data_IF_054083698500
#
_entry.id   IF_054083698500
#
_cell.length_a   1.000
_cell.length_b   1.000
_cell.length_c   1.000
_cell.angle_alpha   90.00
_cell.angle_beta   90.00
_cell.angle_gamma   90.00
#
_symmetry.space_group_name_H-M   'P 1'
#
loop_
_entity.id
_entity.type
_entity.pdbx_description
1 polymer ?
#
# COMPACT_ATOMS: atom_id res chain seq x y z
N UNK A 1 -22.17 -10.91 -62.25
CA UNK A 1 -22.34 -10.98 -63.51
C UNK A 1 -21.61 -10.45 -64.43
N UNK A 2 -20.43 -9.77 -64.23
CA UNK A 2 -19.48 -9.19 -65.70
C UNK A 2 -18.46 -10.93 -65.81
N UNK A 3 -18.47 -11.72 -65.13
CA UNK A 3 -17.75 -13.19 -65.52
C UNK A 3 -18.42 -14.37 -65.57
N UNK A 4 -19.85 -13.79 -65.78
CA UNK A 4 -21.00 -15.41 -66.46
C UNK A 4 -20.90 -16.58 -65.62
N UNK A 5 -20.52 -16.17 -63.86
CA UNK A 5 -20.98 -16.87 -63.27
C UNK A 5 -22.43 -17.61 -62.33
N UNK A 6 -23.12 -18.12 -62.41
CA UNK A 6 -24.26 -18.47 -61.53
C UNK A 6 -24.66 -18.35 -59.87
N UNK A 7 -24.88 -17.87 -59.47
CA UNK A 7 -25.13 -18.23 -57.93
C UNK A 7 -25.41 -19.32 -57.57
N UNK A 8 -24.20 -19.81 -56.77
CA UNK A 8 -23.81 -20.84 -55.99
C UNK A 8 -22.59 -21.85 -56.69
N UNK A 9 -22.11 -21.37 -57.96
CA UNK A 9 -21.16 -21.94 -58.48
C UNK A 9 -20.15 -21.81 -57.70
N UNK A 10 -19.09 -22.92 -57.39
CA UNK A 10 -17.92 -23.13 -56.66
C UNK A 10 -16.88 -22.57 -57.22
N UNK A 11 -16.11 -21.13 -57.48
CA UNK A 11 -15.09 -20.37 -58.15
C UNK A 11 -13.40 -21.39 -57.45
N UNK A 12 -13.06 -22.48 -58.64
CA UNK A 12 -11.71 -23.32 -58.57
C UNK A 12 -11.04 -23.14 -59.45
N UNK A 13 -10.51 -21.63 -59.27
CA UNK A 13 -9.14 -21.32 -59.48
C UNK A 13 -8.47 -20.94 -59.01
N UNK A 14 -6.70 -21.76 -59.82
CA UNK A 14 -5.95 -21.88 -58.96
C UNK A 14 -5.17 -20.43 -58.57
N UNK A 15 -5.32 -19.63 -59.27
CA UNK A 15 -4.67 -18.03 -59.42
C UNK A 15 -5.85 -17.55 -57.99
N UNK A 16 -6.70 -17.93 -58.00
CA UNK A 16 -7.80 -17.78 -56.90
C UNK A 16 -7.70 -18.06 -55.26
N UNK A 17 -7.59 -19.24 -55.62
CA UNK A 17 -7.01 -19.75 -54.20
C UNK A 17 -5.71 -19.28 -53.86
N UNK A 18 -4.66 -18.93 -54.55
CA UNK A 18 -3.17 -18.55 -54.12
C UNK A 18 -3.33 -17.10 -53.93
N UNK A 19 -4.66 -16.43 -53.90
CA UNK A 19 -4.78 -15.28 -53.47
C UNK A 19 -5.24 -14.66 -52.53
N UNK A 20 -6.13 -15.74 -52.11
CA UNK A 20 -6.88 -15.81 -51.27
C UNK A 20 -5.87 -16.41 -49.70
N UNK A 21 -5.33 -17.34 -49.80
CA UNK A 21 -4.56 -17.52 -49.08
C UNK A 21 -3.22 -16.71 -48.84
N UNK A 22 -2.77 -15.57 -50.36
CA UNK A 22 -2.12 -15.06 -49.69
C UNK A 22 -2.49 -13.42 -48.83
N UNK A 23 -4.25 -13.57 -49.14
CA UNK A 23 -4.91 -12.64 -48.26
C UNK A 23 -4.80 -12.92 -46.88
N UNK A 24 -5.15 -14.39 -46.70
CA UNK A 24 -5.43 -14.88 -45.27
C UNK A 24 -4.08 -14.80 -44.39
N UNK A 25 -2.81 -15.32 -45.13
CA UNK A 25 -1.19 -15.32 -44.72
C UNK A 25 -1.20 -13.74 -44.17
N UNK A 26 -1.13 -12.49 -44.66
CA UNK A 26 -1.31 -11.60 -44.48
C UNK A 26 -2.49 -11.19 -43.25
N UNK A 27 -3.11 -11.68 -43.23
CA UNK A 27 -4.18 -10.86 -42.24
C UNK A 27 -3.56 -11.52 -40.97
N UNK A 28 -3.15 -13.04 -40.84
CA UNK A 28 -2.45 -13.85 -39.37
C UNK A 28 -1.26 -13.35 -39.34
N UNK A 29 -0.45 -13.02 -40.26
CA UNK A 29 1.07 -12.07 -40.15
C UNK A 29 0.63 -10.84 -39.21
N UNK A 30 -0.79 -10.00 -39.81
CA UNK A 30 -0.74 -8.77 -39.05
C UNK A 30 -1.36 -9.09 -37.92
N UNK A 31 -2.40 -10.01 -37.41
CA UNK A 31 -3.16 -10.38 -36.46
C UNK A 31 -2.19 -10.83 -35.25
N UNK A 32 -1.10 -11.69 -35.92
CA UNK A 32 0.23 -12.20 -34.91
C UNK A 32 0.85 -11.09 -34.67
N UNK A 33 1.46 -10.23 -35.46
CA UNK A 33 1.94 -9.15 -34.76
C UNK A 33 1.16 -8.03 -33.76
N UNK A 34 0.18 -7.93 -33.89
CA UNK A 34 -0.34 -7.18 -33.03
C UNK A 34 -0.86 -7.88 -31.64
N UNK A 35 -1.18 -9.21 -31.55
CA UNK A 35 -1.05 -10.02 -30.22
C UNK A 35 0.13 -10.27 -29.84
N UNK A 36 1.61 -10.19 -30.49
CA UNK A 36 2.83 -9.78 -29.73
C UNK A 36 2.93 -8.52 -28.85
N UNK A 37 2.56 -7.53 -29.91
CA UNK A 37 2.91 -6.58 -29.06
C UNK A 37 1.98 -6.14 -27.83
N UNK A 38 0.55 -6.83 -27.61
CA UNK A 38 -0.12 -6.98 -26.29
C UNK A 38 0.45 -7.76 -25.46
N UNK A 39 1.07 -9.04 -25.68
CA UNK A 39 2.12 -9.77 -24.71
C UNK A 39 3.34 -9.14 -24.15
N UNK A 40 4.04 -8.35 -24.97
CA UNK A 40 4.98 -7.02 -24.61
C UNK A 40 4.51 -6.29 -23.74
N UNK A 41 3.27 -5.88 -23.45
CA UNK A 41 2.68 -4.77 -22.79
C UNK A 41 2.55 -5.52 -21.45
N UNK A 42 2.19 -6.88 -21.72
CA UNK A 42 1.36 -7.57 -20.70
C UNK A 42 2.54 -8.17 -19.66
N UNK A 43 3.74 -8.32 -19.85
CA UNK A 43 4.62 -8.82 -19.41
C UNK A 43 5.37 -7.79 -18.17
N UNK A 44 5.14 -6.58 -18.62
CA UNK A 44 6.05 -5.35 -17.97
C UNK A 44 4.63 -5.42 -16.64
N UNK A 45 3.84 -5.49 -16.90
CA UNK A 45 2.73 -5.58 -15.73
C UNK A 45 2.22 -7.02 -14.99
N UNK A 46 2.85 -7.78 -15.72
CA UNK A 46 3.19 -9.32 -14.49
C UNK A 46 4.63 -9.46 -13.62
N UNK A 47 5.58 -8.79 -14.02
CA UNK A 47 6.60 -8.62 -13.65
C UNK A 47 5.99 -7.91 -12.62
N UNK A 48 5.69 -6.82 -12.72
CA UNK A 48 5.03 -5.59 -11.67
C UNK A 48 4.26 -6.50 -10.66
N UNK A 49 3.07 -7.15 -10.77
CA UNK A 49 2.15 -7.52 -10.27
C UNK A 49 3.09 -9.21 -8.91
N UNK A 50 4.03 -9.49 -9.85
CA UNK A 50 4.37 -10.95 -9.05
C UNK A 50 5.23 -10.40 -7.75
N UNK A 51 6.38 -9.02 -8.49
CA UNK A 51 6.75 -8.62 -6.62
C UNK A 51 5.50 -7.95 -5.97
N UNK A 52 4.42 -7.44 -6.22
CA UNK A 52 3.27 -7.14 -5.26
C UNK A 52 2.76 -8.30 -4.84
N UNK A 53 2.31 -9.39 -5.38
CA UNK A 53 1.72 -10.29 -4.77
C UNK A 53 2.55 -11.11 -4.14
N UNK A 54 3.69 -11.25 -3.94
CA UNK A 54 5.07 -12.22 -3.23
C UNK A 54 4.54 -11.66 -2.14
N UNK A 55 5.06 -10.12 -1.52
CA UNK A 55 4.92 -9.01 -0.78
C UNK A 55 3.74 -9.20 0.25
N UNK A 56 2.69 -9.12 -0.92
CA UNK A 56 1.33 -9.32 -0.23
C UNK A 56 1.40 -10.52 0.76
N UNK A 57 1.67 -11.80 -0.24
CA UNK A 57 1.38 -12.95 0.57
C UNK A 57 2.39 -13.07 1.40
N UNK A 58 3.77 -12.85 1.75
CA UNK A 58 4.41 -12.73 3.27
C UNK A 58 3.75 -12.17 3.66
N UNK A 59 3.15 -10.90 3.53
CA UNK A 59 2.45 -9.78 4.66
C UNK A 59 0.95 -10.22 5.07
N UNK A 60 0.44 -11.42 4.41
CA UNK A 60 -0.90 -12.01 4.67
C UNK A 60 -0.38 -13.46 5.43
N UNK A 61 0.52 -14.22 5.23
CA UNK A 61 1.29 -15.71 6.02
C UNK A 61 1.75 -15.04 7.26
N UNK A 62 2.11 -13.83 7.50
CA UNK A 62 2.83 -13.14 8.62
C UNK A 62 4.06 -13.83 9.18
N UNK A 63 4.69 -14.19 8.67
CA UNK A 63 5.94 -15.30 9.40
C UNK A 63 7.21 -14.10 8.61
N UNK A 64 7.13 -13.21 8.05
CA UNK A 64 8.44 -11.98 7.75
C UNK A 64 7.79 -10.89 7.83
N UNK A 65 6.67 -10.55 8.86
CA UNK A 65 6.25 -9.33 8.72
C UNK A 65 7.25 -8.36 9.34
N UNK A 66 7.99 -8.86 10.21
CA UNK A 66 9.04 -7.99 10.77
C UNK A 66 10.06 -7.49 9.91
N UNK A 67 10.83 -8.58 9.33
CA UNK A 67 11.37 -7.90 8.28
C UNK A 67 11.24 -7.14 7.04
N UNK A 68 9.89 -7.19 6.85
CA UNK A 68 9.29 -6.49 5.81
C UNK A 68 9.17 -5.33 5.78
N UNK A 69 8.88 -5.08 7.61
CA UNK A 69 8.61 -3.64 8.30
C UNK A 69 10.02 -3.04 8.39
N UNK A 70 11.17 -3.69 8.79
CA UNK A 70 12.66 -3.59 8.96
C UNK A 70 12.83 -3.15 7.42
N UNK A 71 13.11 -3.60 6.78
CA UNK A 71 13.11 -3.12 5.07
C UNK A 71 12.79 -1.95 4.92
N UNK A 72 10.95 -1.77 4.93
CA UNK A 72 10.32 -0.63 4.90
C UNK A 72 10.88 0.38 5.16
N UNK A 73 11.49 0.65 6.57
CA UNK A 73 11.99 1.41 7.99
C UNK A 73 13.44 1.99 6.94
N UNK A 74 14.01 0.65 6.24
CA UNK A 74 15.26 0.73 5.64
C UNK A 74 15.41 2.12 4.61
N UNK A 75 14.16 1.24 3.87
CA UNK A 75 14.64 1.70 2.41
C UNK A 75 14.12 3.02 2.03
N UNK A 76 12.74 3.75 3.12
CA UNK A 76 12.33 4.96 3.41
C UNK A 76 13.82 5.92 4.19
N UNK A 77 14.07 5.21 5.01
CA UNK A 77 15.34 6.02 5.34
C UNK A 77 16.61 6.62 4.19
N UNK A 78 16.91 5.36 3.43
CA UNK A 78 17.55 5.51 2.22
C UNK A 78 16.83 6.69 1.24
N UNK A 79 15.56 5.94 0.33
CA UNK A 79 15.07 7.55 -0.28
C UNK A 79 14.75 9.03 0.35
N UNK A 80 14.57 8.94 1.70
CA UNK A 80 14.49 10.43 2.52
C UNK A 80 16.05 10.86 2.46
N UNK A 81 17.28 10.54 2.64
CA UNK A 81 18.38 11.02 2.46
C UNK A 81 19.09 11.40 1.34
N UNK A 82 18.51 10.39 0.02
CA UNK A 82 18.96 10.49 -1.39
C UNK A 82 17.97 11.87 -2.15
N UNK A 83 16.88 12.07 -1.33
CA UNK A 83 16.10 13.07 -1.70
C UNK A 83 16.63 14.19 -1.39
N UNK A 84 16.57 14.22 -0.25
CA UNK A 84 17.67 16.00 0.26
C UNK A 84 19.26 15.72 -0.13
N UNK A 85 19.72 14.97 -0.96
CA UNK A 85 21.15 15.36 -1.46
C UNK A 85 21.74 16.21 -1.39
N UNK A 86 21.00 17.68 -2.31
CA UNK A 86 21.19 18.60 -2.47
C UNK A 86 21.52 19.59 -1.00
N UNK A 87 21.05 19.08 0.19
CA UNK A 87 21.62 19.71 1.19
C UNK A 87 20.74 20.58 1.92
N UNK A 88 19.02 20.06 1.43
CA UNK A 88 18.16 20.81 1.88
C UNK A 88 17.55 20.19 3.25
N UNK A 89 18.40 21.00 4.22
CA UNK A 89 18.29 20.32 5.68
C UNK A 89 16.75 20.55 6.30
N UNK A 90 16.35 22.03 6.02
CA UNK A 90 14.82 22.33 6.88
C UNK A 90 13.88 21.16 5.69
N UNK A 91 13.80 20.94 4.40
CA UNK A 91 12.88 19.88 3.67
C UNK A 91 13.26 18.58 4.39
N UNK A 92 14.35 18.18 4.88
CA UNK A 92 14.96 16.86 5.85
C UNK A 92 13.93 16.91 6.79
N UNK A 93 14.16 17.88 7.99
CA UNK A 93 13.59 17.96 8.98
C UNK A 93 11.83 17.38 8.61
N UNK A 94 11.58 18.30 7.52
CA UNK A 94 9.54 18.28 7.68
C UNK A 94 9.62 16.65 7.58
N UNK A 95 10.69 16.46 6.29
CA UNK A 95 9.70 14.44 5.97
C UNK A 95 10.29 13.86 6.66
N UNK A 96 11.39 14.13 7.49
CA UNK A 96 11.53 12.77 8.82
C UNK A 96 10.14 13.43 9.92
N UNK A 97 9.60 14.37 10.41
CA UNK A 97 8.42 14.56 10.98
C UNK A 97 7.19 13.91 10.45
N UNK A 98 7.37 14.42 9.28
CA UNK A 98 5.72 13.88 8.83
C UNK A 98 5.79 12.06 8.31
N UNK A 99 7.29 11.60 8.00
CA UNK A 99 7.36 10.12 7.60
C UNK A 99 7.45 9.43 8.81
N UNK A 100 8.29 9.53 9.45
CA UNK A 100 8.85 8.98 11.03
C UNK A 100 7.93 9.23 12.07
N UNK A 101 8.04 10.63 12.63
CA UNK A 101 7.00 11.63 13.69
C UNK A 101 8.20 11.59 14.93
N UNK A 102 9.46 12.32 14.15
CA UNK A 102 10.27 11.93 14.87
C UNK A 102 11.71 13.81 14.59
N UNK A 103 12.38 13.75 15.30
CA UNK A 103 13.00 15.32 15.34
C UNK A 103 14.20 14.71 14.70
N UNK A 104 14.79 15.72 14.07
CA UNK A 104 16.06 15.17 13.10
C UNK A 104 17.37 14.92 14.09
N UNK A 105 17.82 13.52 14.08
CA UNK A 105 19.21 12.93 14.54
C UNK A 105 20.43 13.99 14.29
N UNK A 106 20.30 14.64 13.05
CA UNK A 106 21.71 15.00 12.69
C UNK A 106 21.52 16.72 13.13
N UNK A 107 22.90 17.49 13.18
CA UNK A 107 23.28 18.42 13.05
C UNK A 107 23.49 19.36 11.96
N UNK A 108 23.35 20.16 11.33
CA UNK A 108 22.90 20.91 9.98
C UNK A 108 24.33 20.65 9.18
N UNK A 109 25.18 20.51 10.04
CA UNK A 109 26.99 20.54 9.67
C UNK A 109 27.09 18.83 9.75
N UNK A 110 26.54 18.05 10.45
CA UNK A 110 26.85 16.79 10.22
C UNK A 110 25.80 16.12 8.85
N UNK A 111 24.90 17.01 8.46
CA UNK A 111 23.86 16.52 7.25
C UNK A 111 24.08 16.61 6.15
N UNK A 112 25.31 18.03 6.08
CA UNK A 112 25.93 18.81 5.25
C UNK A 112 27.12 17.97 4.77
N UNK A 113 27.76 17.41 5.46
CA UNK A 113 29.15 16.51 5.60
C UNK A 113 29.24 14.96 5.63
N UNK A 114 28.03 14.76 5.62
CA UNK A 114 27.99 13.43 5.93
C UNK A 114 27.79 12.52 4.83
N UNK A 115 28.12 10.92 4.04
CA UNK A 115 27.98 10.30 3.43
C UNK A 115 26.94 9.92 3.32
N UNK A 116 25.92 9.81 2.45
CA UNK A 116 24.38 9.41 2.61
C UNK A 116 24.08 8.18 3.00
N UNK A 117 24.75 7.18 2.37
CA UNK A 117 24.70 6.03 3.30
C UNK A 117 25.01 5.47 4.69
N UNK A 118 26.00 6.43 5.78
CA UNK A 118 26.04 6.85 6.94
C UNK A 118 25.24 6.93 7.66
N UNK A 119 24.69 8.93 6.43
CA UNK A 119 23.37 9.15 7.30
C UNK A 119 22.05 7.85 7.11
N UNK A 120 21.64 7.16 6.56
CA UNK A 120 20.78 6.63 6.11
C UNK A 120 21.15 5.83 6.77
N UNK A 121 22.17 4.88 7.42
CA UNK A 121 22.58 4.06 8.57
C UNK A 121 21.91 4.25 9.94
N UNK A 122 22.32 5.57 10.47
CA UNK A 122 22.20 6.31 11.46
C UNK A 122 20.74 6.82 11.28
N UNK A 123 19.98 6.92 10.69
CA UNK A 123 18.70 7.57 10.29
C UNK A 123 18.02 5.99 10.98
N UNK A 124 18.11 5.41 9.52
CA UNK A 124 17.54 3.43 10.33
C UNK A 124 17.72 3.45 11.53
N UNK A 125 18.82 3.15 12.55
CA UNK A 125 19.19 2.71 13.69
C UNK A 125 17.99 3.92 14.66
N UNK A 126 18.02 4.97 14.64
CA UNK A 126 17.22 5.96 15.21
C UNK A 126 15.56 5.44 15.07
N UNK A 127 15.41 5.61 13.51
CA UNK A 127 14.43 5.27 13.57
C UNK A 127 13.84 3.70 14.26
N UNK A 128 14.15 2.55 13.82
CA UNK A 128 14.17 1.31 14.75
C UNK A 128 13.85 1.65 16.09
N UNK A 129 14.77 2.41 16.61
CA UNK A 129 14.42 2.30 17.99
C UNK A 129 13.54 2.88 18.75
N UNK A 130 12.86 3.89 17.88
CA UNK A 130 11.84 4.61 18.35
C UNK A 130 10.65 3.89 17.82
N UNK A 131 10.75 3.25 16.74
CA UNK A 131 9.32 2.23 16.22
C UNK A 131 9.23 1.04 17.26
N UNK A 132 10.63 0.39 17.83
CA UNK A 132 10.56 -0.63 19.12
C UNK A 132 10.00 0.33 20.30
N UNK A 133 10.13 1.35 20.69
CA UNK A 133 9.64 1.98 22.21
C UNK A 133 7.93 2.22 21.92
N UNK A 134 7.67 2.57 20.32
CA UNK A 134 6.26 3.00 20.61
C UNK A 134 5.41 1.62 20.15
N UNK A 135 6.04 0.09 19.70
CA UNK A 135 5.41 -1.19 20.05
C UNK A 135 5.52 -1.59 21.02
N UNK A 136 6.09 -1.21 22.17
CA UNK A 136 6.35 -1.34 23.70
C UNK A 136 5.06 -1.11 23.87
N UNK A 137 5.23 0.36 23.96
CA UNK A 137 4.19 1.46 24.57
C UNK A 137 2.53 0.51 24.48
N UNK A 138 2.58 0.41 22.93
CA UNK A 138 1.23 -0.21 22.48
C UNK A 138 0.61 -1.59 23.68
N UNK A 139 1.64 -2.57 23.70
CA UNK A 139 1.67 -3.32 24.02
C UNK A 139 0.95 -3.41 25.61
N UNK A 140 2.13 -2.47 26.33
CA UNK A 140 2.01 -1.97 27.95
C UNK A 140 0.48 -1.27 28.25
N UNK A 141 -0.18 -0.77 27.12
CA UNK A 141 -1.42 0.00 27.06
C UNK A 141 -2.40 -0.99 26.78
N UNK A 142 -2.30 -2.08 25.91
CA UNK A 142 -2.92 -2.99 25.96
C UNK A 142 -3.35 -4.46 26.56
N UNK A 143 -1.88 -4.34 27.18
CA UNK A 143 -1.98 -6.11 28.38
C UNK A 143 -2.99 -6.11 29.54
N UNK A 144 -3.20 -4.68 29.89
CA UNK A 144 -4.07 -4.76 31.51
C UNK A 144 -5.53 -5.04 31.03
N UNK A 145 -5.85 -4.91 29.31
CA UNK A 145 -7.26 -4.93 29.13
C UNK A 145 -7.19 -5.89 28.83
N UNK A 146 -6.46 -6.75 28.01
CA UNK A 146 -6.58 -7.70 27.69
C UNK A 146 -6.32 -9.31 28.24
N UNK A 147 -5.89 -9.11 29.54
CA UNK A 147 -5.70 -9.94 30.73
C UNK A 147 -6.97 -10.06 31.40
N UNK A 148 -7.83 -8.73 32.01
CA UNK A 148 -8.84 -8.59 31.96
C UNK A 148 -10.45 -8.98 30.82
N UNK A 149 -10.17 -8.80 29.77
CA UNK A 149 -11.19 -9.53 28.78
C UNK A 149 -11.00 -10.79 28.95
N UNK A 150 -9.55 -11.68 28.93
CA UNK A 150 -9.55 -12.95 28.65
C UNK A 150 -9.83 -13.71 30.34
N UNK A 151 -9.19 -13.51 31.54
CA UNK A 151 -10.04 -13.95 32.65
C UNK A 151 -11.50 -13.72 33.01
N UNK A 152 -12.28 -12.87 32.56
CA UNK A 152 -13.79 -12.41 32.39
C UNK A 152 -14.90 -13.43 31.42
N UNK A 153 -13.91 -13.08 30.03
CA UNK A 153 -15.13 -13.66 28.71
C UNK A 153 -14.09 -14.61 27.90
N UNK A 154 -13.09 -14.58 28.21
CA UNK A 154 -12.12 -15.40 27.20
C UNK A 154 -12.89 -16.86 26.42
N UNK A 155 -13.72 -17.46 27.48
CA UNK A 155 -14.69 -18.40 26.84
C UNK A 155 -15.73 -18.11 25.75
N UNK A 156 -15.97 -16.62 25.77
CA UNK A 156 -17.26 -16.30 24.86
C UNK A 156 -16.58 -15.43 23.35
N UNK A 157 -15.12 -15.21 23.28
CA UNK A 157 -14.36 -14.44 22.68
C UNK A 157 -13.23 -15.25 21.32
N UNK A 158 -13.31 -15.73 20.48
CA UNK A 158 -11.83 -16.48 20.23
C UNK A 158 -11.22 -14.87 19.65
N UNK A 159 -11.85 -14.04 18.76
CA UNK A 159 -11.14 -12.54 18.23
C UNK A 159 -11.53 -11.42 18.93
N UNK A 160 -11.10 -10.39 18.94
CA UNK A 160 -10.96 -9.32 19.24
C UNK A 160 -10.53 -8.43 18.27
N UNK A 161 -11.20 -7.05 18.28
CA UNK A 161 -11.16 -6.00 17.84
C UNK A 161 -10.59 -5.05 18.09
N UNK A 162 -9.50 -4.24 18.23
CA UNK A 162 -8.33 -3.32 18.66
C UNK A 162 -8.67 -2.28 17.52
N UNK A 163 -8.83 -1.10 18.26
CA UNK A 163 -8.97 -0.16 17.29
C UNK A 163 -7.43 0.65 18.02
N UNK A 164 -6.90 1.11 16.43
CA UNK A 164 -5.60 2.10 16.87
C UNK A 164 -5.81 3.03 15.78
N UNK A 165 -5.44 3.82 15.91
CA UNK A 165 -5.24 5.23 15.22
C UNK A 165 -3.65 5.77 14.80
N UNK A 166 -3.45 6.40 13.82
CA UNK A 166 -2.47 7.06 13.57
C UNK A 166 -2.34 9.11 13.90
N UNK A 167 -3.95 8.85 14.41
CA UNK A 167 -4.20 10.62 14.69
C UNK A 167 -4.99 10.97 13.48
N UNK A 168 -5.28 10.57 12.45
CA UNK A 168 -5.96 11.14 11.31
C UNK A 168 -6.57 10.09 10.91
N UNK A 169 -6.60 8.62 10.81
CA UNK A 169 -7.80 7.46 10.47
C UNK A 169 -7.63 6.75 11.73
N UNK A 170 -8.38 5.65 12.18
CA UNK A 170 -9.22 4.37 12.54
C UNK A 170 -9.02 3.24 12.16
N UNK A 171 -7.93 2.52 12.69
CA UNK A 171 -7.63 1.21 12.21
C UNK A 171 -8.36 -0.07 13.40
N UNK A 172 -9.52 -0.44 12.56
CA UNK A 172 -10.27 -1.85 13.57
C UNK A 172 -8.96 -3.02 12.92
N UNK A 173 -8.53 -3.70 14.23
CA UNK A 173 -7.19 -4.56 13.61
C UNK A 173 -8.08 -5.85 15.08
N UNK A 174 -8.21 -6.85 14.08
CA UNK A 174 -8.15 -8.33 14.29
C UNK A 174 -7.18 -9.36 14.98
N UNK A 175 -7.18 -9.44 16.15
CA UNK A 175 -6.26 -10.07 16.57
C UNK A 175 -7.03 -11.33 17.64
N UNK A 176 -6.16 -12.62 17.53
CA UNK A 176 -6.95 -13.74 18.38
C UNK A 176 -6.77 -13.27 19.84
N UNK A 177 -7.50 -13.77 20.59
CA UNK A 177 -7.17 -13.21 22.63
C UNK A 177 -6.67 -14.42 22.96
N UNK A 178 -6.61 -15.35 23.35
CA UNK A 178 -5.75 -16.34 23.34
C UNK A 178 -4.59 -16.35 22.92
N UNK A 179 -3.86 -16.02 21.70
CA UNK A 179 -2.65 -15.34 21.39
C UNK A 179 -2.35 -14.13 22.03
N UNK A 180 -3.35 -13.26 21.96
CA UNK A 180 -2.21 -11.59 22.70
C UNK A 180 -2.55 -12.09 23.91
N UNK A 181 -3.26 -12.85 24.87
CA UNK A 181 -3.08 -13.09 26.47
C UNK A 181 -2.00 -13.97 26.69
N UNK A 182 -1.31 -14.86 25.32
CA UNK A 182 0.06 -15.77 25.92
C UNK A 182 1.02 -14.99 25.63
N UNK A 183 0.46 -14.29 24.56
CA UNK A 183 2.27 -13.34 24.00
C UNK A 183 2.50 -12.01 25.01
N UNK A 184 1.26 -12.31 25.47
CA UNK A 184 1.25 -10.62 26.31
C UNK A 184 1.22 -9.12 25.53
N UNK A 185 0.29 -9.59 24.75
CA UNK A 185 -0.37 -8.06 23.76
C UNK A 185 0.65 -8.22 22.70
N UNK A 186 2.19 -9.08 22.69
CA UNK A 186 2.46 -8.53 21.29
C UNK A 186 2.20 -9.03 20.03
N UNK A 187 1.24 -9.99 20.12
CA UNK A 187 0.51 -10.27 18.98
C UNK A 187 -0.51 -9.21 18.34
N UNK A 188 -1.07 -8.43 19.10
CA UNK A 188 -1.39 -6.83 18.43
C UNK A 188 -0.86 -6.29 18.03
N UNK A 189 0.62 -6.11 18.77
CA UNK A 189 1.93 -5.21 17.37
C UNK A 189 2.26 -5.56 15.84
N UNK A 190 2.06 -6.97 16.21
CA UNK A 190 1.95 -7.73 14.86
C UNK A 190 0.72 -7.92 14.17
N UNK A 191 -0.05 -8.02 14.74
CA UNK A 191 -1.56 -7.98 13.84
C UNK A 191 -1.78 -6.62 13.66
N UNK A 192 -1.79 -5.68 13.90
CA UNK A 192 -1.21 -4.00 13.60
C UNK A 192 -0.44 -3.88 12.14
N UNK A 193 0.83 -4.37 12.45
CA UNK A 193 2.21 -4.32 11.40
C UNK A 193 1.41 -5.40 10.31
N UNK A 194 0.98 -6.14 9.88
CA UNK A 194 0.16 -7.32 8.94
C UNK A 194 -1.09 -5.98 8.64
N UNK A 195 -2.08 -5.84 9.34
CA UNK A 195 -3.01 -4.57 8.33
C UNK A 195 -2.42 -3.60 7.97
N UNK A 196 -1.63 -2.65 8.38
CA UNK A 196 -1.25 -1.64 7.64
C UNK A 196 -0.38 -2.45 6.22
N UNK A 197 0.33 -3.14 6.41
CA UNK A 197 1.46 -3.52 5.12
C UNK A 197 0.16 -4.06 4.40
N UNK A 198 -0.54 -4.80 4.89
CA UNK A 198 -1.51 -5.42 3.42
C UNK A 198 -2.39 -4.29 3.09
N UNK A 199 -3.13 -3.61 3.89
CA UNK A 199 -4.05 -2.19 3.39
C UNK A 199 -3.06 -1.67 2.48
N UNK A 200 -2.29 -0.74 3.23
CA UNK A 200 -0.88 -0.15 2.27
C UNK A 200 -0.67 -0.40 0.63
N UNK A 201 0.02 -1.59 0.80
CA UNK A 201 -0.39 -2.18 -0.64
C UNK A 201 -1.75 -2.56 -1.36
N UNK A 202 -2.41 -2.96 -0.76
CA UNK A 202 -3.57 -2.93 -1.89
C UNK A 202 -4.58 -1.38 -2.46
N UNK A 203 -4.27 -0.30 -1.79
CA UNK A 203 -4.30 1.09 -1.98
C UNK A 203 -3.25 1.13 -3.19
N UNK A 204 -2.17 1.47 -2.87
CA UNK A 204 -0.89 1.70 -3.94
C UNK A 204 -1.33 0.61 -4.79
N UNK A 205 -1.50 -0.53 -5.25
CA UNK A 205 -1.59 -1.55 -6.40
C UNK A 205 -2.62 -0.63 -7.00
N UNK A 206 -3.85 -0.65 -6.28
CA UNK A 206 -4.93 -0.39 -7.13
C UNK A 206 -4.99 0.80 -8.07
N UNK A 207 -4.28 2.22 -7.36
CA UNK A 207 -3.73 3.24 -7.84
C UNK A 207 -2.91 3.28 -8.79
N UNK A 208 -2.10 2.42 -8.63
CA UNK A 208 -0.53 1.93 -9.66
C UNK A 208 -1.25 1.48 -10.71
N UNK A 209 -2.47 0.46 -10.76
CA UNK A 209 -3.11 -0.23 -12.28
C UNK A 209 -3.54 1.07 -12.80
N UNK A 210 -4.75 2.02 -12.23
CA UNK A 210 -5.18 2.91 -12.73
C UNK A 210 -3.72 3.97 -13.96
N UNK A 211 -2.76 3.80 -12.85
CA UNK A 211 -1.62 5.00 -13.49
C UNK A 211 -0.98 4.27 -14.83
N UNK A 212 -1.15 2.90 -14.74
CA UNK A 212 -0.75 2.05 -16.12
C UNK A 212 -1.33 2.15 -17.46
N UNK A 213 -2.82 2.20 -16.63
CA UNK A 213 -3.56 1.96 -17.43
C UNK A 213 -3.77 3.73 -18.88
N UNK A 214 -3.60 4.43 -17.36
CA UNK A 214 -3.83 5.65 -18.67
C UNK A 214 -2.03 5.90 -19.12
N UNK A 215 -1.31 5.29 -18.77
CA UNK A 215 0.17 5.27 -19.56
C UNK A 215 -0.04 4.65 -20.52
N UNK A 216 -0.36 3.40 -20.94
CA UNK A 216 -0.87 2.41 -21.96
C UNK A 216 -1.89 3.39 -23.05
N UNK A 217 -3.10 4.11 -22.52
CA UNK A 217 -3.25 4.99 -23.43
C UNK A 217 -2.32 6.36 -24.04
N UNK A 218 -1.68 6.69 -23.06
CA UNK A 218 -0.61 7.74 -23.59
C UNK A 218 0.07 7.71 -24.53
N UNK A 219 0.98 6.76 -24.51
CA UNK A 219 2.22 6.27 -25.41
C UNK A 219 1.40 5.62 -26.74
N UNK A 220 0.25 5.10 -26.63
CA UNK A 220 -0.12 5.18 -28.38
C UNK A 220 -0.24 6.55 -29.21
N UNK A 221 0.08 7.57 -28.38
CA UNK A 221 0.49 8.97 -29.39
C UNK A 221 1.77 9.33 -29.93
N UNK A 222 2.55 9.04 -28.45
CA UNK A 222 4.21 8.65 -28.94
C UNK A 222 4.54 8.53 -30.64
N UNK A 223 4.05 7.05 -31.35
CA UNK A 223 3.97 7.01 -32.81
C UNK A 223 4.28 8.15 -33.52
N UNK A 224 3.57 9.04 -33.35
CA UNK A 224 3.33 10.25 -34.04
C UNK A 224 5.21 11.31 -33.86
N UNK A 225 5.43 10.63 -32.90
CA UNK A 225 6.98 11.67 -32.70
C UNK A 225 7.95 10.66 -33.33
N UNK A 226 7.76 9.61 -33.72
CA UNK A 226 8.58 8.56 -34.37
C UNK A 226 9.31 7.39 -33.25
N UNK A 227 8.72 7.74 -32.03
CA UNK A 227 9.45 7.04 -30.92
C UNK A 227 9.11 5.43 -31.08
N UNK A 228 9.28 4.54 -30.49
CA UNK A 228 8.97 3.41 -29.82
C UNK A 228 7.83 3.10 -28.66
N UNK A 229 7.00 3.04 -28.95
CA UNK A 229 6.02 3.46 -27.74
C UNK A 229 5.82 2.02 -26.91
N UNK A 230 6.46 0.69 -27.12
CA UNK A 230 7.12 0.21 -26.06
C UNK A 230 8.19 0.68 -25.14
N UNK A 231 8.99 0.97 -25.97
CA UNK A 231 10.26 1.29 -25.38
C UNK A 231 10.02 2.09 -24.04
N UNK A 232 9.08 3.40 -24.82
CA UNK A 232 8.74 4.45 -23.43
C UNK A 232 8.02 3.98 -22.44
N UNK A 233 6.74 2.92 -23.26
CA UNK A 233 6.02 2.25 -21.99
C UNK A 233 6.53 1.44 -20.78
N UNK A 234 7.84 1.03 -21.02
CA UNK A 234 8.80 0.27 -20.25
C UNK A 234 9.98 0.92 -19.29
N UNK A 235 9.86 2.20 -20.10
CA UNK A 235 10.77 3.40 -19.21
C UNK A 235 9.72 3.97 -18.45
N UNK A 236 8.72 4.52 -18.66
CA UNK A 236 7.55 5.25 -18.21
C UNK A 236 6.99 4.48 -16.75
N UNK A 237 6.64 2.90 -17.27
CA UNK A 237 6.16 1.71 -16.48
C UNK A 237 7.02 1.73 -14.96
N UNK A 238 8.47 1.59 -15.59
CA UNK A 238 9.50 1.05 -14.51
C UNK A 238 9.26 2.38 -13.56
N UNK A 239 9.74 3.84 -13.76
CA UNK A 239 9.35 4.85 -13.18
C UNK A 239 8.33 4.75 -12.02
N UNK A 240 6.94 4.62 -12.89
CA UNK A 240 5.72 5.02 -11.90
C UNK A 240 5.95 3.82 -10.98
N UNK A 241 6.22 2.34 -11.45
CA UNK A 241 6.53 1.08 -10.05
C UNK A 241 7.15 1.67 -9.18
N UNK A 242 8.73 2.30 -9.65
CA UNK A 242 9.42 2.88 -8.25
C UNK A 242 8.63 3.81 -7.52
N UNK A 243 7.90 4.54 -8.20
CA UNK A 243 7.97 5.90 -7.61
C UNK A 243 6.16 5.42 -6.53
N UNK A 244 5.74 4.05 -7.27
CA UNK A 244 4.35 3.63 -6.29
C UNK A 244 5.24 3.04 -5.02
N UNK A 245 6.29 2.24 -5.28
CA UNK A 245 6.47 1.68 -3.84
C UNK A 245 7.29 2.20 -3.40
N UNK A 246 8.41 3.25 -2.98
CA UNK A 246 8.79 4.53 -2.14
C UNK A 246 7.06 5.60 -1.89
N UNK A 247 6.40 5.64 -2.31
CA UNK A 247 5.53 5.99 -1.69
C UNK A 247 4.78 5.09 -0.57
N UNK A 248 4.24 4.16 -1.01
CA UNK A 248 3.82 3.17 -0.43
C UNK A 248 5.20 2.34 0.90
N UNK A 249 5.96 2.71 0.81
CA UNK A 249 6.64 2.10 1.93
C UNK A 249 7.09 3.32 3.01
N UNK A 250 7.04 4.85 2.41
CA UNK A 250 6.72 6.11 3.59
C UNK A 250 5.32 6.16 4.04
N UNK A 251 4.55 5.63 3.01
CA UNK A 251 3.26 5.71 4.13
C UNK A 251 2.72 4.91 4.94
N UNK A 252 3.31 3.50 4.54
CA UNK A 252 3.71 1.95 5.76
C UNK A 252 4.32 2.92 6.97
N UNK A 253 5.58 3.49 6.82
CA UNK A 253 6.37 3.82 7.64
C UNK A 253 5.58 4.85 8.42
N UNK A 254 5.13 5.84 8.20
CA UNK A 254 4.37 6.93 8.44
C UNK A 254 3.03 6.63 9.60
N UNK A 255 2.53 5.77 9.28
CA UNK A 255 1.51 4.71 9.90
C UNK A 255 1.76 4.02 11.07
N UNK A 256 2.45 3.43 10.82
CA UNK A 256 3.04 2.46 11.87
C UNK A 256 4.48 3.22 12.75
N UNK A 257 4.64 4.30 12.64
CA UNK A 257 5.34 5.10 13.51
C UNK A 257 4.28 6.04 13.84
N UNK A 258 3.17 6.08 13.86
CA UNK A 258 1.96 6.91 14.59
C UNK A 258 0.94 6.52 15.59
N UNK A 259 0.89 4.91 14.95
CA UNK A 259 -0.23 3.49 15.52
C UNK A 259 0.07 3.89 17.33
N UNK A 260 -0.88 4.12 18.13
CA UNK A 260 -1.38 3.84 19.05
C UNK A 260 -3.06 3.19 19.21
N UNK A 261 -3.02 2.84 20.39
CA UNK A 261 -4.00 2.75 20.86
C UNK A 261 -4.89 3.94 21.42
N UNK A 262 -6.31 4.28 21.18
CA UNK A 262 -6.52 5.40 21.39
C UNK A 262 -6.95 5.82 23.43
N UNK A 263 -6.25 5.98 24.05
CA UNK A 263 -6.71 5.79 26.08
C UNK A 263 -7.63 7.13 25.91
N UNK A 264 -9.43 6.38 26.23
CA UNK A 264 -10.24 7.50 26.70
C UNK A 264 -10.05 7.87 27.89
N UNK A 265 -9.31 9.29 28.04
CA UNK A 265 -9.30 9.87 29.24
C UNK A 265 -10.68 9.78 29.61
N UNK A 266 -10.42 8.98 31.21
CA UNK A 266 -11.87 8.94 32.03
C UNK A 266 -12.33 10.33 31.99
N UNK A 267 -13.91 10.64 31.74
CA UNK A 267 -14.54 11.96 31.79
C UNK A 267 -14.38 12.34 33.07
N UNK A 268 -13.23 13.70 33.28
CA UNK A 268 -13.62 14.55 34.69
C UNK A 268 -15.12 14.45 35.05
N UNK A 269 -14.69 14.60 36.63
CA UNK A 269 -16.06 14.58 37.57
C UNK A 269 -17.15 15.91 36.68
N UNK A 270 -16.29 16.55 36.30
CA UNK A 270 -17.34 17.88 35.55
C UNK A 270 -17.84 17.29 34.60
N UNK A 271 -16.95 16.56 33.07
CA UNK A 271 -17.87 15.99 32.26
C UNK A 271 -19.16 15.32 32.36
N UNK A 272 -18.59 14.48 33.89
CA UNK A 272 -19.30 13.09 33.91
C UNK A 272 -20.98 14.09 34.41
N UNK A 273 -20.55 15.09 35.39
CA UNK A 273 -21.55 15.96 35.97
C UNK A 273 -22.32 16.20 34.30
N UNK A 274 -22.10 17.08 33.78
CA UNK A 274 -22.35 17.78 32.39
C UNK A 274 -23.25 16.90 31.66
N UNK A 275 -22.44 15.58 31.73
CA UNK A 275 -23.44 14.51 30.88
C UNK A 275 -24.68 13.74 31.74
N UNK A 276 -24.62 13.76 33.01
CA UNK A 276 -25.90 13.51 33.67
C UNK A 276 -26.58 14.65 33.85
N UNK A 277 -26.63 15.72 33.74
CA UNK A 277 -27.57 17.29 32.95
C UNK A 277 -27.69 16.68 31.82
N UNK A 278 -27.79 16.62 31.24
CA UNK A 278 -27.95 16.22 28.91
C UNK A 278 -28.75 15.31 29.39
N UNK A 279 -28.65 14.31 30.08
CA UNK A 279 -29.66 12.87 30.50
C UNK A 279 -31.21 13.25 31.06
N UNK A 280 -31.21 14.39 32.07
CA UNK A 280 -32.16 15.08 33.10
C UNK A 280 -33.34 15.49 32.02
N UNK A 281 -32.75 16.24 30.83
CA UNK A 281 -33.54 17.34 30.28
C UNK A 281 -34.13 16.84 28.61
N UNK A 282 -34.33 15.56 28.60
CA UNK A 282 -34.97 15.28 27.49
C UNK A 282 -36.17 14.70 27.87
N UNK A 283 -37.37 15.58 27.51
CA UNK A 283 -38.52 15.09 28.39
C UNK A 283 -39.61 14.37 27.60
N UNK A 284 -39.58 13.32 27.81
CA UNK A 284 -40.65 11.89 27.51
C UNK A 284 -41.69 12.43 26.67
N UNK A 285 -41.64 12.92 25.18
CA UNK A 285 -43.21 13.30 24.68
C UNK A 285 -43.64 11.61 24.60
N UNK A 286 -44.19 11.16 25.33
CA UNK A 286 -45.97 10.52 25.15
C UNK A 286 -46.99 10.90 23.91
N UNK A 287 -46.49 10.25 22.26
CA UNK A 287 -47.58 10.76 22.12
C UNK A 287 -48.58 9.32 21.88
N UNK A 288 -49.84 9.82 22.35
CA UNK A 288 -50.89 9.87 22.80
C UNK A 288 -51.71 9.60 21.05
N UNK A 289 -51.61 8.54 20.84
CA UNK A 289 -52.41 8.06 19.57
C UNK A 289 -53.77 7.96 19.69
N UNK A 290 -54.44 8.66 19.65
CA UNK A 290 -56.10 8.10 19.47
C UNK A 290 -56.87 8.16 18.34
#
# INVERSE_FOLDING_TARGET
DKLGFKEGEVLEHSMLSKSVERAQKKVEENNFGIRKRLLEYDDVMNSQRNVIYTRRRHALMGERIGLDVLNTIYDTSVAIVDQHADGDYEGFKLELFKTFAMECPFTEEEFKNGKADKLADKLFDEALQLFKRRMERMTQVANPVIKQVYEHQGAMYENIMIPITDGKRMYNVSCNLKEAYETESKAITKAFQKSIVLHTIDEAWKEHLREMDELRHSVQNASYENKDPLLIYKLESYNLFKNMVDMMNRKTAAVLMRGQIPVREEPTEEEKQALSLIHISEPTRHLRIS
#
